data_IF_417560327427
#
_entry.id   IF_417560327427
#
_cell.length_a   1.000
_cell.length_b   1.000
_cell.length_c   1.000
_cell.angle_alpha   90.00
_cell.angle_beta   90.00
_cell.angle_gamma   90.00
#
_symmetry.space_group_name_H-M   'P 1'
#
loop_
_entity.id
_entity.type
_entity.pdbx_description
1 polymer ?
#
# COMPACT_ATOMS: atom_id res chain seq x y z
N UNK A 1 -19.86 -2.71 1.06
CA UNK A 1 -20.15 -1.76 0.48
C UNK A 1 -19.50 0.01 0.38
N UNK A 2 -18.22 -0.05 0.93
CA UNK A 2 -17.46 0.50 1.32
C UNK A 2 -15.61 0.79 0.64
N UNK A 3 -15.32 -0.38 0.37
CA UNK A 3 -13.97 -0.73 -0.14
C UNK A 3 -14.15 -0.16 -1.61
N UNK A 4 -15.33 -0.40 -2.29
CA UNK A 4 -15.40 -0.02 -4.21
C UNK A 4 -15.43 1.51 -4.05
N UNK A 5 -15.78 2.62 -3.24
CA UNK A 5 -15.72 4.25 -3.26
C UNK A 5 -14.81 4.79 -3.12
N UNK A 6 -14.18 4.09 -2.27
CA UNK A 6 -12.33 4.50 -2.58
C UNK A 6 -11.68 4.45 -3.82
N UNK A 7 -12.06 3.58 -4.60
CA UNK A 7 -11.21 2.99 -5.67
C UNK A 7 -12.23 3.57 -7.18
N UNK A 8 -13.23 4.51 -7.25
CA UNK A 8 -13.67 5.28 -8.07
C UNK A 8 -13.23 6.77 -7.99
N UNK A 9 -11.91 7.28 -7.97
CA UNK A 9 -11.79 8.06 -7.95
C UNK A 9 -11.13 8.51 -9.55
N UNK A 10 -11.73 9.57 -10.05
CA UNK A 10 -11.98 9.28 -12.02
C UNK A 10 -10.06 9.57 -11.89
N UNK A 11 -9.84 8.29 -12.73
CA UNK A 11 -8.60 8.72 -13.51
C UNK A 11 -7.95 9.93 -13.63
N UNK A 12 -8.82 10.67 -14.57
CA UNK A 12 -8.74 12.14 -14.86
C UNK A 12 -8.04 13.36 -14.10
N UNK A 13 -8.52 12.99 -12.73
CA UNK A 13 -7.73 13.65 -11.34
C UNK A 13 -6.20 13.31 -10.84
N UNK A 14 -5.98 12.11 -11.28
CA UNK A 14 -4.65 11.45 -10.86
C UNK A 14 -3.31 11.58 -12.19
N UNK A 15 -3.40 12.31 -13.32
CA UNK A 15 -2.24 12.43 -14.38
C UNK A 15 -1.85 11.40 -14.97
N UNK A 16 -2.55 10.43 -14.51
CA UNK A 16 -1.63 9.09 -15.09
C UNK A 16 -2.11 8.93 -16.67
N UNK A 17 -0.71 8.38 -17.79
CA UNK A 17 -0.62 8.06 -18.98
C UNK A 17 -1.07 6.38 -18.23
N UNK A 18 -2.28 6.08 -18.89
CA UNK A 18 -2.56 4.51 -18.74
C UNK A 18 -1.61 3.74 -19.49
N UNK A 19 -1.22 2.34 -18.86
CA UNK A 19 -0.29 1.80 -19.65
C UNK A 19 -1.42 0.75 -19.96
N UNK A 20 -1.43 0.13 -21.18
CA UNK A 20 -2.35 -0.65 -22.04
C UNK A 20 -2.01 -1.82 -21.05
N UNK A 21 -2.84 -3.00 -20.72
CA UNK A 21 -3.52 -3.91 -20.47
C UNK A 21 -2.42 -4.83 -20.78
N UNK A 22 -2.23 -4.97 -22.13
CA UNK A 22 -1.26 -6.04 -22.43
C UNK A 22 0.20 -5.53 -22.20
N UNK A 23 0.57 -4.49 -22.17
CA UNK A 23 1.98 -4.12 -21.91
C UNK A 23 2.19 -4.30 -20.05
N UNK A 24 1.20 -4.20 -19.18
CA UNK A 24 1.07 -4.89 -17.61
C UNK A 24 1.23 -6.40 -17.84
N UNK A 25 0.34 -6.61 -18.44
CA UNK A 25 0.44 -8.15 -18.54
C UNK A 25 1.81 -8.53 -18.90
N UNK A 26 3.01 -8.27 -20.39
CA UNK A 26 4.06 -8.10 -20.58
C UNK A 26 4.94 -8.54 -19.98
N UNK A 27 4.97 -7.09 -18.68
CA UNK A 27 5.94 -6.91 -18.11
C UNK A 27 5.88 -7.32 -16.72
N UNK A 28 4.53 -7.97 -16.57
CA UNK A 28 4.10 -9.09 -15.29
C UNK A 28 5.19 -9.87 -14.74
N UNK A 29 6.17 -10.70 -15.31
CA UNK A 29 7.25 -11.92 -14.54
C UNK A 29 8.17 -10.67 -14.09
N UNK A 30 8.15 -9.24 -14.32
CA UNK A 30 9.14 -8.49 -13.75
C UNK A 30 8.81 -7.49 -12.58
N UNK A 31 7.43 -7.23 -12.83
CA UNK A 31 6.52 -6.51 -12.31
C UNK A 31 6.05 -7.16 -10.76
N UNK A 32 5.75 -8.07 -10.73
CA UNK A 32 5.22 -9.27 -9.55
C UNK A 32 6.18 -9.67 -8.86
N UNK A 33 7.42 -9.76 -8.92
CA UNK A 33 8.09 -10.40 -8.05
C UNK A 33 8.85 -9.13 -7.36
N UNK A 34 8.88 -7.71 -8.67
CA UNK A 34 9.38 -6.60 -7.87
C UNK A 34 8.84 -5.85 -6.34
N UNK A 35 7.65 -6.09 -7.09
CA UNK A 35 6.02 -5.35 -6.07
C UNK A 35 6.09 -6.52 -4.68
N UNK A 36 6.34 -7.98 -4.92
CA UNK A 36 6.43 -8.69 -3.77
C UNK A 36 7.30 -8.08 -3.07
N UNK A 37 8.34 -8.27 -3.31
CA UNK A 37 10.00 -7.95 -2.85
C UNK A 37 10.20 -6.32 -1.77
N UNK A 38 9.16 -5.41 -2.58
CA UNK A 38 8.91 -3.98 -2.12
C UNK A 38 7.66 -4.21 -0.82
N UNK A 39 6.68 -5.17 -1.07
CA UNK A 39 5.71 -5.05 -0.18
C UNK A 39 6.41 -5.76 1.30
N UNK A 40 7.41 -6.66 1.32
CA UNK A 40 8.08 -7.76 2.17
C UNK A 40 9.02 -6.73 3.09
N UNK A 41 9.81 -5.64 1.95
CA UNK A 41 10.87 -4.82 2.34
C UNK A 41 9.78 -3.59 3.20
N UNK A 42 8.71 -3.19 2.95
CA UNK A 42 8.40 -2.20 3.63
C UNK A 42 7.42 -2.70 5.38
N UNK A 43 6.57 -3.79 5.12
CA UNK A 43 6.30 -4.84 5.73
C UNK A 43 7.33 -4.94 7.08
N UNK A 44 8.32 -5.87 6.40
CA UNK A 44 9.98 -5.48 7.61
C UNK A 44 10.05 -4.16 8.39
N UNK A 45 10.13 -3.20 7.15
CA UNK A 45 10.70 -1.89 8.06
C UNK A 45 9.70 -1.76 9.10
N UNK A 46 8.33 -1.51 8.99
CA UNK A 46 7.31 -0.67 9.45
C UNK A 46 6.87 -2.09 10.53
N UNK A 47 6.29 -3.45 10.42
CA UNK A 47 5.65 -4.24 11.03
C UNK A 47 6.96 -5.14 11.90
N UNK A 48 8.30 -5.41 11.52
CA UNK A 48 9.43 -6.15 11.92
C UNK A 48 9.92 -5.05 12.92
N UNK A 49 10.74 -4.31 12.34
CA UNK A 49 11.36 -3.24 12.70
C UNK A 49 10.50 -2.41 13.92
N UNK A 50 10.22 -1.04 13.07
CA UNK A 50 9.59 0.23 14.01
C UNK A 50 8.68 -0.04 14.82
N UNK A 51 7.69 -1.35 14.40
CA UNK A 51 6.35 -1.51 15.41
C UNK A 51 7.20 -2.30 16.52
N UNK A 52 8.27 -3.23 16.70
CA UNK A 52 8.51 -4.02 17.60
C UNK A 52 9.75 -2.95 18.40
N UNK A 53 10.38 -2.10 17.72
CA UNK A 53 11.02 -0.96 18.49
C UNK A 53 10.26 0.38 19.23
N UNK A 54 9.16 0.80 18.88
CA UNK A 54 8.10 1.72 19.26
C UNK A 54 7.22 0.30 20.78
N UNK A 55 7.26 -0.45 20.46
CA UNK A 55 6.56 -1.80 21.60
C UNK A 55 7.65 -1.89 23.03
N UNK A 56 8.73 -1.27 22.56
CA UNK A 56 9.73 -1.53 23.63
C UNK A 56 9.36 -0.18 24.81
N UNK A 57 9.25 1.27 24.27
CA UNK A 57 8.79 2.19 24.61
C UNK A 57 7.30 2.87 25.01
N UNK A 58 6.39 2.33 24.23
CA UNK A 58 4.83 2.74 24.78
C UNK A 58 3.98 1.32 24.32
N UNK A 59 2.83 1.58 24.90
CA UNK A 59 1.36 0.64 24.94
C UNK A 59 1.34 0.10 23.59
N UNK A 60 1.01 -1.18 23.19
CA UNK A 60 1.02 -1.38 22.15
C UNK A 60 0.07 -0.92 20.93
N UNK A 61 -1.23 -0.27 21.70
CA UNK A 61 -1.97 0.74 21.03
C UNK A 61 -1.56 1.58 20.36
N UNK A 62 -0.79 2.36 21.13
CA UNK A 62 0.64 3.87 20.71
C UNK A 62 1.71 3.25 19.78
N UNK A 63 2.06 1.98 20.25
CA UNK A 63 3.10 1.32 19.25
C UNK A 63 2.56 1.57 17.75
N UNK A 64 1.29 0.68 17.27
CA UNK A 64 0.52 0.50 16.24
C UNK A 64 0.35 1.81 15.65
N UNK A 65 -0.57 2.84 16.32
CA UNK A 65 -0.95 4.13 15.67
C UNK A 65 0.09 4.93 14.96
N UNK A 66 1.77 4.85 16.06
CA UNK A 66 2.48 6.11 15.83
C UNK A 66 3.24 5.06 14.16
N UNK A 67 3.62 3.60 14.17
CA UNK A 67 4.07 3.14 13.15
C UNK A 67 2.97 3.44 12.24
N UNK A 68 1.76 2.93 12.21
CA UNK A 68 0.88 3.69 10.79
C UNK A 68 0.62 4.89 10.23
N UNK A 69 0.96 6.43 11.22
CA UNK A 69 1.22 7.24 10.81
C UNK A 69 2.61 7.36 10.54
N UNK A 70 3.63 6.96 10.54
CA UNK A 70 4.55 6.95 9.63
C UNK A 70 4.84 5.97 8.81
N UNK A 71 4.24 5.04 8.25
CA UNK A 71 3.60 4.38 6.84
C UNK A 71 3.03 5.20 6.10
N UNK A 72 1.93 5.73 6.74
CA UNK A 72 1.23 6.96 5.89
C UNK A 72 2.13 8.03 5.57
N UNK A 73 2.47 8.56 6.38
CA UNK A 73 3.32 9.93 5.68
C UNK A 73 4.27 9.31 5.05
N UNK A 74 5.06 8.55 5.16
CA UNK A 74 6.28 7.96 4.27
C UNK A 74 5.82 7.92 2.66
N UNK A 75 4.15 7.75 2.41
CA UNK A 75 3.67 7.61 0.84
C UNK A 75 3.60 9.15 0.80
N UNK A 76 3.71 10.18 1.45
CA UNK A 76 4.04 11.50 0.75
C UNK A 76 4.87 12.12 0.24
N UNK A 77 6.21 10.47 0.54
CA UNK A 77 7.40 11.00 -0.39
C UNK A 77 7.61 9.98 -1.85
N UNK A 78 6.13 9.81 -2.00
CA UNK A 78 6.64 8.58 -3.19
C UNK A 78 5.38 9.48 -4.25
N UNK A 79 6.24 9.65 -5.49
CA UNK A 79 5.40 10.33 -6.22
C UNK A 79 4.49 9.34 -7.39
N UNK A 80 3.62 9.45 -6.72
CA UNK A 80 2.65 8.62 -7.27
C UNK A 80 2.37 9.29 -9.11
N UNK A 81 2.80 10.27 -9.54
CA UNK A 81 2.19 10.90 -10.51
C UNK A 81 0.82 11.71 -10.33
N UNK A 82 0.28 11.69 -9.19
CA UNK A 82 -0.55 12.89 -9.29
C UNK A 82 -0.70 13.36 -7.54
N UNK A 83 -1.75 13.62 -6.89
CA UNK A 83 -1.88 14.25 -5.15
C UNK A 83 -1.81 12.79 -4.69
N UNK A 84 -0.45 12.48 -3.77
CA UNK A 84 -0.68 12.05 -2.73
C UNK A 84 -1.05 11.55 -1.72
N UNK A 85 -1.59 13.38 -1.41
CA UNK A 85 -2.41 13.78 0.12
C UNK A 85 -3.62 12.71 0.20
N UNK A 86 -4.31 12.10 -0.58
CA UNK A 86 -5.71 11.82 -0.49
C UNK A 86 -5.48 10.09 -0.08
N UNK A 87 -4.14 9.58 -0.47
CA UNK A 87 -4.05 8.18 -0.33
C UNK A 87 -3.45 8.01 1.30
N UNK A 88 -2.55 9.17 2.45
CA UNK A 88 -2.28 8.89 3.48
C UNK A 88 -3.35 8.44 4.24
N UNK A 89 -4.51 8.91 4.89
CA UNK A 89 -5.59 8.57 5.43
C UNK A 89 -5.92 6.78 5.00
N UNK A 90 -5.86 6.81 4.06
CA UNK A 90 -5.95 5.44 3.31
C UNK A 90 -4.76 4.17 4.03
N UNK A 91 -3.47 4.70 3.81
CA UNK A 91 -2.67 4.26 3.99
C UNK A 91 -2.37 4.17 5.82
N UNK A 92 -2.83 4.97 6.17
CA UNK A 92 -2.61 4.69 7.96
C UNK A 92 -3.74 3.94 8.36
N UNK A 93 -4.79 4.16 7.82
CA UNK A 93 -6.21 2.81 8.16
C UNK A 93 -5.24 1.22 8.18
N UNK A 94 -5.19 1.34 6.59
CA UNK A 94 -4.06 -0.26 6.23
C UNK A 94 -2.88 -0.39 7.53
N UNK A 95 -2.18 0.62 7.42
CA UNK A 95 -1.44 0.61 8.50
C UNK A 95 -1.75 -0.02 10.15
N UNK A 96 -2.81 0.53 10.50
CA UNK A 96 -3.14 0.13 11.81
C UNK A 96 -3.97 -1.26 11.63
N UNK A 97 -4.41 -1.54 10.84
CA UNK A 97 -5.28 -3.42 10.19
C UNK A 97 -4.14 -4.26 10.12
N UNK A 98 -2.95 -3.75 9.34
CA UNK A 98 -1.27 -4.88 9.19
C UNK A 98 -0.90 -4.65 10.52
N UNK A 99 -0.56 -3.53 11.12
CA UNK A 99 0.27 -3.85 12.73
C UNK A 99 -1.13 -4.47 13.47
N UNK A 100 -2.08 -4.42 13.37
CA UNK A 100 -3.11 -5.25 14.05
C UNK A 100 -2.68 -6.59 13.86
N UNK A 101 -2.58 -7.37 12.93
CA UNK A 101 -2.63 -8.53 12.59
C UNK A 101 -1.40 -8.67 12.44
N UNK A 102 -0.55 -8.74 12.47
CA UNK A 102 0.81 -9.33 12.84
C UNK A 102 1.23 -8.89 14.34
N UNK A 103 0.77 -7.93 15.18
CA UNK A 103 0.33 -8.52 16.31
C UNK A 103 -0.24 -9.75 17.01
N UNK A 104 -1.31 -10.06 16.05
CA UNK A 104 -2.26 -11.00 16.42
C UNK A 104 -2.10 -12.66 15.94
N UNK A 105 -0.93 -12.54 15.14
CA UNK A 105 -0.50 -13.91 14.17
C UNK A 105 0.47 -14.04 14.70
N UNK A 106 1.79 -13.25 15.57
CA UNK A 106 2.71 -12.89 15.56
C UNK A 106 4.17 -13.40 13.93
N UNK A 107 3.34 -12.55 13.00
CA UNK A 107 4.07 -13.28 11.62
C UNK A 107 3.84 -11.61 10.45
N UNK A 108 4.98 -11.73 10.45
CA UNK A 108 4.47 -10.87 9.27
C UNK A 108 3.84 -11.17 7.66
N UNK A 109 3.95 -12.28 7.56
CA UNK A 109 3.87 -12.82 6.62
C UNK A 109 2.50 -12.88 5.78
N UNK A 110 1.01 -12.57 6.44
CA UNK A 110 0.03 -12.49 6.09
C UNK A 110 -0.03 -10.96 5.94
N UNK A 111 0.34 -10.25 6.25
CA UNK A 111 0.46 -8.68 6.10
C UNK A 111 1.33 -8.36 4.30
N UNK A 112 2.69 -9.22 4.58
CA UNK A 112 3.63 -9.49 3.63
C UNK A 112 2.30 -9.57 1.86
N UNK A 113 1.65 -10.82 2.28
CA UNK A 113 0.83 -11.70 1.04
C UNK A 113 0.11 -10.46 0.93
N UNK A 114 -0.61 -10.22 1.74
CA UNK A 114 -2.41 -9.07 1.30
C UNK A 114 -1.24 -7.97 0.53
N UNK A 115 -0.66 -7.14 1.34
CA UNK A 115 0.19 -6.18 0.70
C UNK A 115 0.70 -6.64 -0.89
N UNK A 116 1.18 -7.35 -0.88
CA UNK A 116 2.10 -7.81 -2.42
C UNK A 116 0.59 -7.78 -3.46
N UNK A 117 -0.31 -8.80 -2.68
CA UNK A 117 -1.43 -8.80 -3.43
C UNK A 117 -2.18 -7.39 -3.84
N UNK A 118 -2.50 -6.72 -2.91
CA UNK A 118 -2.97 -5.36 -3.15
C UNK A 118 -2.00 -4.51 -4.09
N UNK A 119 -0.16 -4.20 -3.80
CA UNK A 119 -0.19 -3.98 -5.10
C UNK A 119 0.08 -3.98 -6.70
N UNK A 120 0.03 -5.39 -6.70
CA UNK A 120 0.10 -6.20 -7.98
C UNK A 120 -1.36 -5.98 -8.33
N UNK A 121 -2.14 -6.09 -7.95
CA UNK A 121 -4.09 -5.59 -8.15
C UNK A 121 -4.12 -4.41 -8.36
N UNK A 122 -3.26 -3.29 -7.88
CA UNK A 122 -3.60 -1.78 -8.32
C UNK A 122 -2.80 -1.60 -9.49
N UNK A 123 -1.98 -2.17 -9.69
CA UNK A 123 -1.44 -2.03 -11.34
C UNK A 123 -2.94 -2.09 -12.27
N UNK A 124 -3.23 -3.50 -11.75
CA UNK A 124 -4.84 -3.15 -12.98
C UNK A 124 -5.83 -2.58 -12.56
N UNK A 125 -5.64 -1.48 -11.61
CA UNK A 125 -7.02 -1.01 -10.93
C UNK A 125 -6.69 0.58 -11.73
N UNK A 126 -5.50 1.36 -11.33
CA UNK A 126 -5.05 1.59 -12.09
C UNK A 126 -5.10 2.06 -13.24
N UNK A 127 -6.31 1.83 -13.93
CA UNK A 127 -6.45 1.83 -15.41
C UNK A 127 -7.61 2.75 -15.42
N UNK A 128 -7.20 4.51 -16.16
CA UNK A 128 -8.27 5.16 -16.40
C UNK A 128 -8.94 4.44 -17.45
N UNK A 129 -10.32 4.83 -17.50
CA UNK A 129 -11.20 4.27 -18.35
C UNK A 129 -11.00 4.61 -20.21
N UNK A 130 -11.68 4.08 -20.94
CA UNK A 130 -12.04 4.41 -22.24
C UNK A 130 -11.20 4.96 -23.27
N UNK A 131 -10.41 4.59 -24.11
CA UNK A 131 -10.29 5.36 -25.36
C UNK A 131 -10.76 6.48 -25.15
N UNK A 132 -9.49 7.49 -24.97
CA UNK A 132 -10.07 8.85 -25.97
C UNK A 132 -8.55 9.04 -26.81
N UNK A 133 -9.44 9.65 -28.02
CA UNK A 133 -9.27 9.24 -29.69
C UNK A 133 -7.62 9.51 -29.59
#
# INVERSE_FOLDING_TARGET
MLIGLGLALPAALLGRVALAPVAILRDLPWLAPANALEAFAQEVQFRGMLLGALERTMSPRWANVSQAALFGLAHLAISYGGPEAPFVPITFLVGIGFGWLVRRTNSIWPAVIVHAAADIALQFAVVPGLYGF
#
